data_IF_071097260509
#
_entry.id   IF_071097260509
#
_cell.length_a   1.000
_cell.length_b   1.000
_cell.length_c   1.000
_cell.angle_alpha   90.00
_cell.angle_beta   90.00
_cell.angle_gamma   90.00
#
_symmetry.space_group_name_H-M   'P 1'
#
loop_
_entity.id
_entity.type
_entity.pdbx_description
1 polymer ?
#
# COMPACT_ATOMS: atom_id res chain seq x y z
N UNK A 1 -16.09 -40.02 -25.51
CA UNK A 1 -15.16 -39.89 -24.71
C UNK A 1 -14.36 -38.57 -24.19
N UNK A 2 -14.60 -37.49 -23.22
CA UNK A 2 -14.24 -36.65 -23.27
C UNK A 2 -13.19 -36.58 -21.74
N UNK A 3 -11.84 -36.30 -21.85
CA UNK A 3 -10.89 -36.36 -21.06
C UNK A 3 -10.61 -34.92 -20.41
N UNK A 4 -11.30 -34.94 -19.22
CA UNK A 4 -10.95 -33.23 -18.60
C UNK A 4 -9.18 -33.15 -18.23
N UNK A 5 -9.14 -32.09 -18.75
CA UNK A 5 -7.17 -31.67 -18.25
C UNK A 5 -7.53 -30.97 -17.16
N UNK A 6 -7.06 -31.58 -15.87
CA UNK A 6 -7.03 -31.50 -14.75
C UNK A 6 -5.74 -29.68 -14.69
N UNK A 7 -6.17 -29.08 -14.12
CA UNK A 7 -5.12 -27.99 -14.61
C UNK A 7 -3.95 -27.85 -13.62
N UNK A 8 -3.11 -27.84 -13.36
CA UNK A 8 -1.80 -27.97 -12.73
C UNK A 8 -1.62 -26.93 -11.38
N UNK A 9 -1.77 -27.57 -10.00
CA UNK A 9 -2.17 -26.34 -9.13
C UNK A 9 -1.21 -25.62 -8.93
N UNK A 10 -0.04 -26.07 -8.91
CA UNK A 10 1.18 -25.78 -8.20
C UNK A 10 1.68 -24.23 -8.82
N UNK A 11 1.30 -23.97 -10.03
CA UNK A 11 1.64 -22.72 -10.69
C UNK A 11 0.72 -21.50 -10.24
N UNK A 12 -0.50 -21.83 -9.20
CA UNK A 12 -1.15 -20.88 -9.16
C UNK A 12 -0.65 -20.74 -7.45
N UNK A 13 -0.31 -21.61 -6.64
CA UNK A 13 1.03 -21.23 -5.08
C UNK A 13 2.18 -20.53 -5.43
N UNK A 14 2.64 -20.98 -6.47
CA UNK A 14 3.95 -20.29 -6.60
C UNK A 14 3.57 -18.79 -6.93
N UNK A 15 2.73 -18.38 -7.91
CA UNK A 15 2.49 -16.88 -8.24
C UNK A 15 2.06 -16.31 -7.32
N UNK A 16 1.12 -16.81 -5.93
CA UNK A 16 0.60 -15.97 -4.46
C UNK A 16 1.97 -16.12 -3.97
N UNK A 17 2.57 -16.90 -3.80
CA UNK A 17 3.89 -16.77 -3.17
C UNK A 17 4.71 -15.36 -3.72
N UNK A 18 5.17 -15.45 -5.03
CA UNK A 18 5.76 -14.32 -5.35
C UNK A 18 5.02 -13.79 -5.52
N UNK A 19 4.02 -12.78 -5.46
CA UNK A 19 2.98 -12.01 -5.07
C UNK A 19 3.51 -11.35 -3.69
N UNK A 20 3.52 -12.19 -2.68
CA UNK A 20 3.50 -11.60 -1.44
C UNK A 20 5.01 -11.67 -0.82
N UNK A 21 5.76 -11.77 -1.70
CA UNK A 21 7.60 -11.57 -1.74
C UNK A 21 7.77 -10.62 -2.07
N UNK A 22 6.70 -9.92 -2.92
CA UNK A 22 7.27 -8.85 -3.80
C UNK A 22 6.73 -7.53 -2.38
N UNK A 23 5.43 -7.49 -2.35
CA UNK A 23 4.76 -7.10 -1.69
C UNK A 23 5.48 -6.76 -0.16
N UNK A 24 6.26 -7.92 0.00
CA UNK A 24 6.82 -7.45 1.68
C UNK A 24 8.27 -7.03 1.04
N UNK A 25 8.83 -7.39 0.15
CA UNK A 25 9.88 -6.47 -0.77
C UNK A 25 10.18 -5.44 -0.67
N UNK A 26 8.73 -4.49 -1.22
CA UNK A 26 8.46 -3.24 -1.31
C UNK A 26 8.24 -2.56 -0.16
N UNK A 27 7.44 -3.05 0.76
CA UNK A 27 7.14 -2.56 2.27
C UNK A 27 8.44 -2.56 2.93
N UNK A 28 10.02 -3.47 3.11
CA UNK A 28 10.58 -3.65 3.49
C UNK A 28 11.83 -2.25 2.86
N UNK A 29 11.81 -2.07 1.62
CA UNK A 29 12.06 -1.05 0.73
C UNK A 29 11.48 0.32 1.19
N UNK A 30 10.73 0.70 1.44
CA UNK A 30 9.87 1.34 2.00
C UNK A 30 10.09 1.51 3.81
N UNK A 31 10.02 0.73 4.14
CA UNK A 31 10.88 1.23 5.81
C UNK A 31 12.58 1.08 5.74
N UNK A 32 13.10 0.61 4.63
CA UNK A 32 14.27 1.34 4.51
C UNK A 32 14.80 2.85 4.20
N UNK A 33 13.83 3.19 3.06
CA UNK A 33 14.17 4.55 2.57
C UNK A 33 13.18 5.45 4.14
N UNK A 34 12.40 5.26 4.89
CA UNK A 34 11.50 5.80 5.84
C UNK A 34 12.45 5.98 7.19
N UNK A 35 14.15 5.35 6.93
CA UNK A 35 14.68 5.91 8.16
C UNK A 35 14.80 7.63 8.37
N UNK A 36 14.60 8.30 9.18
CA UNK A 36 15.13 9.86 9.26
C UNK A 36 16.46 9.58 9.99
N UNK A 37 17.17 10.48 9.01
CA UNK A 37 18.70 10.85 9.25
C UNK A 37 18.71 11.50 11.15
N UNK A 38 19.17 11.18 11.62
CA UNK A 38 19.77 12.14 13.17
C UNK A 38 19.07 13.78 13.14
N UNK A 39 18.21 13.75 13.78
CA UNK A 39 17.62 14.63 14.64
C UNK A 39 18.37 14.85 15.83
N UNK A 40 19.58 16.31 15.90
CA UNK A 40 20.22 16.25 17.47
C UNK A 40 18.99 16.35 18.62
N UNK A 41 19.24 15.59 19.41
CA UNK A 41 18.32 15.71 20.73
C UNK A 41 18.82 17.19 21.23
N UNK A 42 18.00 18.34 21.61
CA UNK A 42 18.70 19.33 22.82
C UNK A 42 17.23 19.35 23.32
N UNK A 43 15.71 19.16 23.43
CA UNK A 43 14.96 19.22 24.27
C UNK A 43 13.58 18.54 24.14
N UNK A 44 13.61 17.95 25.38
CA UNK A 44 12.17 16.89 25.36
C UNK A 44 11.98 15.67 24.06
N UNK A 45 12.38 14.59 24.92
CA UNK A 45 12.44 12.93 24.51
C UNK A 45 11.00 13.13 23.73
N UNK A 46 9.58 13.37 24.21
CA UNK A 46 8.20 13.73 23.96
C UNK A 46 8.71 14.27 22.93
N UNK A 47 8.94 15.72 22.93
CA UNK A 47 8.76 16.52 21.14
C UNK A 47 9.21 15.70 19.80
N UNK A 48 10.11 15.15 20.65
CA UNK A 48 11.07 14.69 18.97
C UNK A 48 10.21 12.87 18.50
N UNK A 49 9.55 12.23 19.67
CA UNK A 49 8.92 11.29 19.33
C UNK A 49 7.59 12.04 19.06
N UNK A 50 6.87 12.75 19.38
CA UNK A 50 5.63 13.37 18.58
C UNK A 50 5.85 13.72 16.80
N UNK A 51 7.09 14.21 16.46
CA UNK A 51 7.33 15.20 15.49
C UNK A 51 7.97 13.64 14.37
N UNK A 52 8.33 12.85 14.85
CA UNK A 52 8.62 11.14 14.57
C UNK A 52 7.13 10.90 14.07
N UNK A 53 6.47 10.64 14.36
CA UNK A 53 5.02 9.89 14.58
C UNK A 53 4.59 10.83 13.52
N UNK A 54 4.08 12.05 13.22
CA UNK A 54 3.91 12.77 12.17
C UNK A 54 4.48 12.76 11.37
N UNK A 55 5.95 12.90 11.32
CA UNK A 55 6.71 12.32 9.76
C UNK A 55 6.16 10.90 9.05
N UNK A 56 6.18 10.02 9.84
CA UNK A 56 5.65 8.98 9.58
C UNK A 56 4.56 8.53 8.89
N UNK A 57 3.39 9.19 9.43
CA UNK A 57 2.46 9.42 9.14
C UNK A 57 1.99 10.48 8.29
N UNK A 58 2.93 11.32 7.76
CA UNK A 58 2.67 12.24 6.66
C UNK A 58 3.27 11.20 5.51
N UNK A 59 4.21 10.48 5.45
CA UNK A 59 4.88 9.42 4.46
C UNK A 59 4.13 8.14 4.36
N UNK A 60 3.14 7.94 5.43
CA UNK A 60 2.07 6.78 4.83
C UNK A 60 1.23 7.64 4.05
N UNK A 61 0.68 8.59 4.08
CA UNK A 61 -0.32 9.55 3.35
C UNK A 61 -0.48 10.00 1.98
N UNK A 62 1.35 10.23 1.92
CA UNK A 62 1.91 10.06 0.79
C UNK A 62 1.88 8.99 0.07
N UNK A 63 2.79 8.15 0.37
CA UNK A 63 2.60 6.54 -0.02
C UNK A 63 1.00 6.58 -0.44
N UNK A 64 0.13 6.17 0.19
CA UNK A 64 -1.64 6.23 -0.09
C UNK A 64 -1.60 6.89 -1.32
N UNK A 65 -1.12 7.78 -1.66
CA UNK A 65 -1.71 8.65 -2.93
C UNK A 65 -1.06 8.33 -4.23
N UNK A 66 0.19 7.70 -4.44
CA UNK A 66 0.42 7.05 -5.30
C UNK A 66 -0.04 5.92 -5.23
N UNK A 67 -0.41 5.16 -4.65
CA UNK A 67 -1.20 3.59 -5.03
C UNK A 67 -2.75 4.26 -5.85
N UNK A 68 -3.17 5.05 -5.08
CA UNK A 68 -4.11 5.86 -5.60
C UNK A 68 -3.90 6.20 -7.30
N UNK A 69 -2.77 6.95 -7.45
CA UNK A 69 -2.68 7.24 -9.16
C UNK A 69 -2.57 6.48 -9.78
N UNK A 70 -1.78 5.01 -8.90
CA UNK A 70 -1.26 3.64 -10.03
C UNK A 70 -2.80 3.02 -10.03
N UNK A 71 -3.84 2.79 -9.52
CA UNK A 71 -5.05 2.42 -9.24
C UNK A 71 -5.78 2.98 -10.67
N UNK A 72 -5.73 3.75 -11.02
CA UNK A 72 -6.34 5.02 -11.29
C UNK A 72 -6.11 4.73 -13.02
N UNK A 73 -4.66 4.35 -13.04
CA UNK A 73 -4.14 3.99 -14.62
C UNK A 73 -4.55 2.53 -14.79
N UNK A 74 -4.28 1.59 -13.91
CA UNK A 74 -5.07 0.26 -14.22
C UNK A 74 -6.21 0.34 -14.14
N UNK A 75 -7.45 1.05 -14.26
CA UNK A 75 -8.98 1.33 -14.36
C UNK A 75 -8.99 1.75 -15.43
N UNK A 76 -8.33 2.72 -16.06
CA UNK A 76 -8.43 3.40 -16.91
C UNK A 76 -7.85 2.72 -17.97
N UNK A 77 -6.76 1.73 -17.93
CA UNK A 77 -6.23 0.98 -19.43
C UNK A 77 -7.26 -0.64 -19.61
N UNK A 78 -7.99 -0.72 -17.77
CA UNK A 78 -9.31 -2.05 -18.17
C UNK A 78 -10.51 -1.18 -18.54
N UNK A 79 -10.66 -0.34 -18.51
CA UNK A 79 -12.01 0.58 -19.30
C UNK A 79 -11.56 0.38 -20.60
N UNK A 80 -10.22 0.43 -21.37
CA UNK A 80 -10.38 0.85 -22.74
C UNK A 80 -10.28 -0.77 -23.75
N UNK A 81 -10.61 -1.69 -22.66
CA UNK A 81 -10.17 -3.11 -23.48
C UNK A 81 -11.61 -3.38 -23.03
N UNK A 82 -12.71 -3.00 -22.16
CA UNK A 82 -13.98 -3.49 -22.25
C UNK A 82 -13.72 -4.76 -20.99
N UNK A 83 -12.85 -5.09 -20.55
CA UNK A 83 -12.42 -6.12 -19.48
C UNK A 83 -12.92 -5.83 -17.93
N UNK A 84 -14.40 -6.22 -17.88
CA UNK A 84 -14.47 -5.94 -16.33
C UNK A 84 -13.87 -6.25 -15.24
N UNK A 85 -13.15 -7.34 -15.27
CA UNK A 85 -11.86 -7.87 -14.37
C UNK A 85 -10.96 -6.49 -14.43
N UNK A 86 -10.72 -6.23 -15.08
CA UNK A 86 -9.49 -5.02 -15.28
C UNK A 86 -9.66 -3.92 -14.65
N UNK A 87 -11.27 -3.32 -14.45
CA UNK A 87 -11.62 -2.69 -13.94
C UNK A 87 -11.96 -2.60 -12.61
N UNK A 88 -12.36 -3.82 -12.08
CA UNK A 88 -12.43 -4.12 -10.52
C UNK A 88 -11.43 -4.13 -10.06
N UNK A 89 -10.53 -4.83 -10.73
CA UNK A 89 -9.21 -4.92 -10.07
C UNK A 89 -8.36 -3.80 -9.51
N UNK A 90 -8.24 -2.88 -10.92
CA UNK A 90 -7.87 -1.46 -10.60
C UNK A 90 -8.99 -0.70 -9.53
N UNK A 91 -10.14 -0.54 -9.67
CA UNK A 91 -11.32 0.25 -8.56
C UNK A 91 -10.64 -0.26 -7.39
N UNK A 92 -10.31 -1.88 -7.05
CA UNK A 92 -9.49 -2.34 -5.62
C UNK A 92 -8.50 -1.85 -5.21
N UNK A 93 -7.57 -1.38 -5.90
CA UNK A 93 -6.69 -0.31 -5.96
C UNK A 93 -6.56 0.72 -5.65
N UNK A 94 -7.44 1.88 -6.20
CA UNK A 94 -7.87 3.00 -5.78
C UNK A 94 -8.51 2.74 -4.09
N UNK A 95 -9.70 2.00 -3.65
CA UNK A 95 -10.16 2.12 -2.72
C UNK A 95 -9.19 1.42 -1.84
N UNK A 96 -8.23 0.57 -1.82
CA UNK A 96 -7.26 0.26 -0.81
C UNK A 96 -6.19 1.51 -0.56
N UNK A 97 -5.89 2.18 -1.92
CA UNK A 97 -4.85 3.20 -0.98
C UNK A 97 -5.68 4.88 -0.73
N UNK A 98 -6.83 4.91 -1.14
CA UNK A 98 -8.29 5.90 -0.51
C UNK A 98 -7.92 5.19 1.00
N UNK A 99 -8.28 4.38 1.88
CA UNK A 99 -8.12 3.48 2.90
C UNK A 99 -6.90 4.40 4.01
N UNK A 100 -6.08 3.93 3.05
CA UNK A 100 -4.26 4.21 3.30
C UNK A 100 -4.15 5.48 3.60
N UNK A 101 -4.63 6.33 2.70
CA UNK A 101 -4.25 7.90 2.47
C UNK A 101 -5.08 8.54 4.23
N UNK A 102 -6.40 8.11 4.41
CA UNK A 102 -6.84 8.60 5.52
C UNK A 102 -6.72 8.03 6.65
N UNK A 103 -5.78 6.73 6.70
CA UNK A 103 -5.52 6.27 8.12
C UNK A 103 -4.78 7.33 8.71
N UNK A 104 -4.20 7.99 8.29
CA UNK A 104 -3.38 8.93 9.36
C UNK A 104 -4.48 10.12 9.70
N UNK A 105 -5.76 10.39 9.01
CA UNK A 105 -6.52 11.26 9.71
C UNK A 105 -7.45 11.06 10.68
N UNK A 106 -7.89 9.37 10.14
CA UNK A 106 -8.84 8.74 10.98
C UNK A 106 -8.40 8.70 12.54
N UNK A 107 -6.78 7.97 12.71
CA UNK A 107 -6.18 8.07 13.87
C UNK A 107 -6.16 9.29 14.57
N UNK A 108 -5.86 10.44 14.04
CA UNK A 108 -6.21 11.81 14.96
C UNK A 108 -7.48 12.11 14.79
N UNK A 109 -8.53 11.32 14.42
CA UNK A 109 -10.18 11.70 14.41
C UNK A 109 -10.44 10.91 15.51
N UNK A 110 -9.69 9.67 16.29
CA UNK A 110 -10.06 9.10 16.75
C UNK A 110 -9.89 9.19 18.63
N UNK A 111 -9.13 10.44 18.32
CA UNK A 111 -8.91 10.99 19.55
C UNK A 111 -7.36 10.30 20.33
N UNK A 112 -6.64 9.53 19.60
CA UNK A 112 -5.61 8.84 19.59
C UNK A 112 -4.42 9.95 18.67
N UNK A 113 -4.28 11.15 20.36
CA UNK A 113 -3.36 11.64 19.92
C UNK A 113 -2.04 11.23 20.44
N UNK A 114 -0.83 11.40 19.65
CA UNK A 114 0.57 10.64 19.71
C UNK A 114 0.70 12.22 19.95
#
# INVERSE_FOLDING_TARGET
MKRRLKKPTGRINAARWMIRCRQVAVLAAVIALALPAYVYAEEDITTAMTSLTDLVMKIVQLAGGIVIIWGVFEFASGYQSHDGTQQTAGLKRVVAGLLMFFAGSVLSAMGVSV
#
